data_IF_477950898181
#
_entry.id   IF_477950898181
#
_cell.length_a   1.000
_cell.length_b   1.000
_cell.length_c   1.000
_cell.angle_alpha   90.00
_cell.angle_beta   90.00
_cell.angle_gamma   90.00
#
_symmetry.space_group_name_H-M   'P 1'
#
loop_
_entity.id
_entity.type
_entity.pdbx_description
1 polymer ?
#
# COMPACT_ATOMS: atom_id res chain seq x y z
N UNK A 1 -15.55 -19.47 24.88
CA UNK A 1 -16.03 -18.36 23.84
C UNK A 1 -16.41 -19.00 22.55
N UNK A 2 -17.63 -19.01 22.19
CA UNK A 2 -18.21 -19.63 21.21
C UNK A 2 -17.49 -18.87 19.42
N UNK A 3 -17.70 -20.01 18.31
CA UNK A 3 -17.00 -19.76 17.37
C UNK A 3 -18.18 -18.44 16.71
N UNK A 4 -19.12 -17.92 17.43
CA UNK A 4 -20.23 -16.99 16.53
C UNK A 4 -19.47 -15.90 16.71
N UNK A 5 -19.13 -15.64 18.18
CA UNK A 5 -18.17 -14.05 18.57
C UNK A 5 -17.18 -14.06 17.83
N UNK A 6 -16.60 -15.15 17.79
CA UNK A 6 -14.69 -14.49 16.60
C UNK A 6 -14.92 -14.08 15.66
N UNK A 7 -16.59 -15.02 14.79
CA UNK A 7 -16.72 -14.35 13.49
C UNK A 7 -17.03 -13.11 13.49
N UNK A 8 -17.88 -12.54 13.86
CA UNK A 8 -18.51 -11.63 14.33
C UNK A 8 -17.42 -10.44 14.31
N UNK A 9 -16.47 -11.04 15.21
CA UNK A 9 -15.31 -9.88 15.63
C UNK A 9 -14.23 -9.84 14.39
N UNK A 10 -14.15 -10.86 13.35
CA UNK A 10 -13.24 -11.07 12.55
C UNK A 10 -14.01 -9.99 11.14
N UNK A 11 -15.18 -10.13 10.90
CA UNK A 11 -16.05 -9.10 10.29
C UNK A 11 -15.76 -7.76 10.40
N UNK A 12 -16.11 -6.85 12.11
CA UNK A 12 -16.21 -5.90 12.34
C UNK A 12 -14.27 -4.91 12.05
N UNK A 13 -13.61 -5.84 12.28
CA UNK A 13 -12.17 -5.40 11.86
C UNK A 13 -11.69 -5.53 10.55
N UNK A 14 -12.62 -5.82 9.86
CA UNK A 14 -12.45 -5.54 8.51
C UNK A 14 -12.75 -4.32 7.72
N UNK A 15 -14.54 -4.77 8.36
CA UNK A 15 -14.80 -3.75 7.74
C UNK A 15 -14.18 -1.85 8.33
N UNK A 16 -13.70 -2.09 9.51
CA UNK A 16 -13.09 -0.79 9.85
C UNK A 16 -11.92 -0.57 9.47
N UNK A 17 -10.51 -1.39 8.80
CA UNK A 17 -10.02 -1.81 7.88
C UNK A 17 -10.31 -0.94 6.70
N UNK A 18 -11.32 -1.68 6.27
CA UNK A 18 -11.72 -0.81 5.12
C UNK A 18 -11.86 0.38 4.96
N UNK A 19 -12.42 0.99 5.88
CA UNK A 19 -13.22 1.97 6.13
C UNK A 19 -11.49 3.13 6.44
N UNK A 20 -10.47 2.27 6.70
CA UNK A 20 -9.42 3.52 6.95
C UNK A 20 -8.74 3.43 5.83
N UNK A 21 -9.14 2.54 5.37
CA UNK A 21 -8.38 2.31 3.43
C UNK A 21 -8.99 3.63 3.05
N UNK A 22 -10.29 3.17 2.78
CA UNK A 22 -11.06 4.35 2.25
C UNK A 22 -11.00 5.73 2.21
N UNK A 23 -11.11 6.16 3.83
CA UNK A 23 -10.90 7.62 3.82
C UNK A 23 -9.37 7.81 4.00
N UNK A 24 -8.46 7.28 3.68
CA UNK A 24 -6.73 7.25 3.11
C UNK A 24 -6.52 7.24 1.58
N UNK A 25 -7.06 6.35 0.55
CA UNK A 25 -6.98 6.42 -0.48
C UNK A 25 -6.64 7.16 -1.45
N UNK A 26 -7.46 8.58 -1.11
CA UNK A 26 -6.47 9.85 -2.01
C UNK A 26 -5.04 10.18 -1.72
N UNK A 27 -4.90 9.67 -0.53
CA UNK A 27 -3.30 9.76 -0.27
C UNK A 27 -2.07 8.64 -0.47
N UNK A 28 -2.83 7.11 -0.31
CA UNK A 28 -2.17 6.45 -0.96
C UNK A 28 -1.63 6.08 -2.28
N UNK A 29 -2.69 6.52 -3.20
CA UNK A 29 -2.75 7.02 -4.44
C UNK A 29 -1.61 7.80 -4.61
N UNK A 30 -1.91 9.38 -4.18
CA UNK A 30 -1.33 10.57 -4.31
C UNK A 30 0.44 9.90 -4.48
N UNK A 31 0.83 8.93 -2.94
CA UNK A 31 2.32 8.31 -2.68
C UNK A 31 2.38 7.49 -3.81
N UNK A 32 1.67 6.58 -4.31
CA UNK A 32 1.98 5.40 -5.59
C UNK A 32 1.98 6.54 -6.93
N UNK A 33 1.78 7.63 -7.33
CA UNK A 33 1.80 8.54 -7.96
C UNK A 33 3.11 8.89 -7.92
N UNK A 34 3.43 9.33 -7.30
CA UNK A 34 5.11 10.12 -6.76
C UNK A 34 6.13 9.01 -6.65
N UNK A 35 6.01 7.72 -6.44
CA UNK A 35 6.77 6.64 -6.07
C UNK A 35 7.01 5.95 -7.78
N UNK A 36 6.13 6.26 -8.67
CA UNK A 36 6.29 5.72 -9.83
C UNK A 36 7.38 7.08 -10.89
N UNK A 37 6.59 8.28 -10.50
CA UNK A 37 7.40 9.16 -11.17
C UNK A 37 8.90 9.39 -10.68
N UNK A 38 9.19 9.11 -9.25
CA UNK A 38 10.70 8.97 -8.98
C UNK A 38 11.20 7.35 -9.64
N UNK A 39 10.52 6.46 -9.87
CA UNK A 39 11.15 5.34 -10.32
C UNK A 39 11.23 5.29 -11.93
N UNK A 40 10.24 6.44 -12.66
CA UNK A 40 11.26 6.86 -13.96
C UNK A 40 11.99 7.31 -14.08
N UNK A 41 12.04 9.11 -13.22
CA UNK A 41 13.13 9.79 -13.34
C UNK A 41 14.90 9.15 -12.98
N UNK A 42 14.59 7.84 -12.04
CA UNK A 42 15.80 7.19 -11.50
C UNK A 42 16.33 6.54 -12.69
N UNK A 43 15.38 5.35 -13.44
CA UNK A 43 15.67 4.76 -14.74
C UNK A 43 15.93 6.04 -15.76
N UNK A 44 15.73 7.05 -16.21
CA UNK A 44 16.15 7.83 -17.04
C UNK A 44 16.89 8.61 -16.90
N UNK A 45 17.79 8.30 -15.32
CA UNK A 45 19.09 9.15 -15.21
C UNK A 45 20.23 8.54 -15.46
N UNK A 46 21.70 9.31 -15.85
CA UNK A 46 22.61 8.45 -16.49
C UNK A 46 23.25 7.73 -15.14
N UNK A 47 23.31 7.62 -14.47
CA UNK A 47 23.34 6.36 -13.31
C UNK A 47 22.60 6.03 -12.25
N UNK A 48 21.68 5.54 -12.66
CA UNK A 48 20.65 4.85 -12.06
C UNK A 48 21.04 3.75 -10.50
N UNK A 49 20.79 4.11 -9.22
CA UNK A 49 21.22 3.35 -8.86
C UNK A 49 20.31 1.89 -8.14
N UNK A 50 20.62 1.08 -8.33
CA UNK A 50 19.71 0.15 -7.94
C UNK A 50 19.34 -0.13 -6.74
N UNK A 51 19.65 0.32 -5.87
CA UNK A 51 19.59 0.38 -3.86
C UNK A 51 18.35 1.25 -4.01
N UNK A 52 18.60 2.53 -4.28
CA UNK A 52 17.68 3.08 -4.32
C UNK A 52 16.06 2.54 -5.29
N UNK A 53 16.01 2.04 -6.52
CA UNK A 53 15.49 1.27 -7.26
C UNK A 53 14.41 0.78 -6.28
N UNK A 54 15.19 -0.57 -5.62
CA UNK A 54 14.64 -1.40 -4.76
C UNK A 54 14.04 -1.01 -3.91
N UNK A 55 14.31 0.20 -3.17
CA UNK A 55 13.55 0.96 -2.54
C UNK A 55 12.56 1.53 -2.58
N UNK A 56 12.28 2.05 -3.70
CA UNK A 56 10.89 2.27 -4.39
C UNK A 56 10.32 1.48 -4.83
N UNK A 57 10.68 0.12 -5.40
CA UNK A 57 9.81 -0.72 -5.99
C UNK A 57 9.19 -1.61 -4.53
N UNK A 58 9.82 -1.54 -3.26
CA UNK A 58 9.62 -2.17 -1.79
C UNK A 58 8.13 -1.41 -1.49
N UNK A 59 8.66 -0.13 -1.53
CA UNK A 59 7.72 1.12 -0.93
C UNK A 59 6.35 1.25 -1.88
N UNK A 60 6.76 0.90 -3.32
CA UNK A 60 5.52 0.72 -4.51
C UNK A 60 3.77 -0.38 -3.85
N UNK A 61 4.77 -1.61 -3.78
CA UNK A 61 4.26 -2.46 -3.70
C UNK A 61 3.57 -3.07 -2.13
N UNK A 62 4.37 -1.82 -1.06
CA UNK A 62 3.52 -2.10 -0.04
C UNK A 62 2.28 -1.14 0.16
N UNK A 63 2.45 -0.22 -0.75
CA UNK A 63 0.82 0.59 -0.96
C UNK A 63 -0.03 0.20 -1.95
N UNK A 64 0.55 -0.66 -3.00
CA UNK A 64 -0.50 -1.78 -3.67
C UNK A 64 -1.00 -2.71 -2.77
N UNK A 65 -0.37 -3.12 -1.63
CA UNK A 65 -0.95 -4.22 -0.76
C UNK A 65 -1.81 -4.04 0.07
N UNK A 66 -1.38 -2.33 0.60
CA UNK A 66 -2.53 -1.72 1.28
C UNK A 66 -4.30 -1.27 0.73
N UNK A 67 -4.31 -1.01 -0.60
CA UNK A 67 -4.74 -0.39 -1.65
C UNK A 67 -5.81 -1.73 -2.03
N UNK A 68 -5.19 -2.84 -2.19
CA UNK A 68 -5.28 -4.27 -2.66
C UNK A 68 -6.03 -4.84 -0.96
N UNK A 69 -5.91 -4.13 0.11
CA UNK A 69 -6.34 -4.66 1.27
C UNK A 69 -6.02 -6.64 1.77
N UNK A 70 -4.84 -6.43 1.09
CA UNK A 70 -3.63 -8.16 1.09
C UNK A 70 -2.81 -7.60 2.25
N UNK A 71 -2.86 -6.99 3.19
CA UNK A 71 -1.85 -6.60 4.13
C UNK A 71 -2.47 -7.57 5.61
#
# INVERSE_FOLDING_TARGET
MSILKKLIAKTSREEDRQRYIDKNRASYLEELAQINDNIQQLKDSKNPSQTRLNILMRRKERIEAILANEI
#
